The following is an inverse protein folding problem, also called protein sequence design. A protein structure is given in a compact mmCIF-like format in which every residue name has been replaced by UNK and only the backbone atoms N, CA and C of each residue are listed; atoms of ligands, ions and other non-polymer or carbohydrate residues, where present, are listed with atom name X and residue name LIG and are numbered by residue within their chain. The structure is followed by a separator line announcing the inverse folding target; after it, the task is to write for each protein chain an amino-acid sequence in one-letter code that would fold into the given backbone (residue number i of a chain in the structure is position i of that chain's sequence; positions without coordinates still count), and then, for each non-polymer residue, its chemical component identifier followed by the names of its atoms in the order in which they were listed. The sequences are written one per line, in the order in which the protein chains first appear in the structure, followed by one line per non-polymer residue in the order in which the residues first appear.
data_IF_495276865678
#
_entry.id   IF_495276865678
#
_cell.length_a   1.000
_cell.length_b   1.000
_cell.length_c   1.000
_cell.angle_alpha   90.00
_cell.angle_beta   90.00
_cell.angle_gamma   90.00
#
_symmetry.space_group_name_H-M   'P 1'
#
loop_
_entity.id
_entity.type
_entity.pdbx_description
1 polymer ?
#
# COMPACT_ATOMS: atom_id res chain seq x y z
N UNK A 1 77.65 5.12 3.22
CA UNK A 1 76.56 4.68 2.18
C UNK A 1 75.60 4.44 2.33
N UNK A 2 74.49 5.60 2.54
CA UNK A 2 72.89 5.26 2.91
C UNK A 2 71.94 4.72 1.97
N UNK A 3 71.30 3.66 2.01
CA UNK A 3 70.02 3.10 1.24
C UNK A 3 68.87 3.74 1.99
N UNK A 4 68.02 4.47 1.39
CA UNK A 4 67.18 4.65 1.76
C UNK A 4 66.24 3.84 1.20
N UNK A 5 65.41 2.70 1.70
CA UNK A 5 64.33 1.98 0.98
C UNK A 5 63.21 2.85 1.01
N UNK A 6 62.49 3.03 -0.02
CA UNK A 6 60.92 3.75 -0.12
C UNK A 6 60.29 2.70 0.11
N UNK A 7 59.49 2.57 1.19
CA UNK A 7 58.29 1.52 0.87
C UNK A 7 57.02 2.12 0.42
N UNK A 8 56.46 1.46 -0.47
CA UNK A 8 55.60 1.74 -1.31
C UNK A 8 54.11 1.27 -0.81
N UNK A 9 53.35 1.93 -0.17
CA UNK A 9 51.99 1.38 0.19
C UNK A 9 51.12 1.31 -0.94
N UNK A 10 50.80 0.25 -1.33
CA UNK A 10 49.54 0.01 -1.99
C UNK A 10 48.21 -0.07 -1.16
N UNK A 11 47.62 1.00 -1.58
CA UNK A 11 45.97 1.07 -1.20
C UNK A 11 45.31 0.36 -1.89
N UNK A 12 44.76 -0.71 -1.95
CA UNK A 12 43.74 -1.54 -1.88
C UNK A 12 42.49 -1.01 -2.11
N UNK A 13 42.43 -0.07 -2.84
CA UNK A 13 40.75 0.19 -3.06
C UNK A 13 40.26 -0.77 -3.52
N UNK A 14 39.16 -1.31 -2.56
CA UNK A 14 37.97 -2.42 -2.43
C UNK A 14 37.00 -1.43 -3.41
N UNK A 15 37.09 -1.18 -4.51
CA UNK A 15 35.81 -0.70 -5.10
C UNK A 15 34.83 -2.43 -4.96
N UNK A 16 34.15 -1.91 -4.12
CA UNK A 16 32.36 -2.89 -4.17
C UNK A 16 32.27 -2.55 -5.37
N UNK A 17 32.15 -3.64 -5.99
CA UNK A 17 31.36 -3.02 -7.38
C UNK A 17 29.49 -3.85 -7.18
N UNK A 18 29.11 -2.93 -6.41
CA UNK A 18 27.61 -2.80 -5.90
C UNK A 18 27.13 -3.31 -7.78
N UNK A 19 26.40 -4.55 -7.56
CA UNK A 19 25.66 -5.11 -8.96
C UNK A 19 24.67 -3.78 -9.17
N UNK A 20 24.73 -2.96 -10.41
CA UNK A 20 24.54 -2.35 -11.30
C UNK A 20 23.49 -2.40 -11.24
N UNK A 21 22.05 -2.76 -10.40
CA UNK A 21 20.94 -3.15 -11.38
C UNK A 21 20.70 -3.02 -12.32
N UNK A 22 19.88 -3.60 -13.64
CA UNK A 22 19.50 -2.49 -14.75
C UNK A 22 18.14 -1.87 -14.73
N UNK A 23 18.85 -0.64 -14.16
CA UNK A 23 17.34 0.39 -14.12
C UNK A 23 16.49 0.80 -15.46
N UNK A 24 17.50 0.38 -16.35
CA UNK A 24 16.44 0.82 -17.71
C UNK A 24 15.08 -0.20 -17.89
N UNK A 25 15.27 -1.04 -16.81
CA UNK A 25 13.98 -2.15 -17.23
C UNK A 25 12.85 -1.50 -16.39
N UNK A 26 13.16 -0.67 -15.64
CA UNK A 26 11.76 0.14 -15.07
C UNK A 26 11.65 1.21 -15.53
N UNK A 27 12.09 1.92 -16.44
CA UNK A 27 11.59 2.80 -17.19
C UNK A 27 12.39 2.78 -18.48
N UNK A 28 11.78 2.11 -19.44
CA UNK A 28 12.65 1.84 -20.64
C UNK A 28 12.11 3.02 -21.79
N UNK A 29 11.56 3.92 -21.59
CA UNK A 29 11.28 5.39 -21.95
C UNK A 29 11.95 6.23 -21.24
N UNK A 30 12.56 5.90 -20.93
CA UNK A 30 13.74 7.36 -19.79
C UNK A 30 12.73 8.33 -18.75
N UNK A 31 11.49 7.78 -18.75
CA UNK A 31 10.61 8.71 -17.68
C UNK A 31 10.13 7.19 -16.96
N UNK A 32 9.76 7.43 -15.67
CA UNK A 32 9.39 6.45 -15.04
C UNK A 32 7.53 6.99 -14.93
N UNK A 33 6.61 5.91 -15.35
CA UNK A 33 5.24 6.21 -14.74
C UNK A 33 4.64 5.37 -14.27
N UNK A 34 4.18 5.69 -13.09
CA UNK A 34 3.83 5.43 -11.82
C UNK A 34 2.04 5.43 -11.94
N UNK A 35 1.46 4.78 -11.52
CA UNK A 35 0.05 4.62 -11.20
C UNK A 35 -0.33 3.93 -10.07
N UNK A 36 -1.17 4.89 -9.56
CA UNK A 36 -2.02 4.51 -8.24
C UNK A 36 -3.13 4.74 -7.98
N UNK A 37 -3.88 3.71 -6.92
CA UNK A 37 -4.64 3.73 -6.78
C UNK A 37 -5.63 4.73 -5.89
N UNK A 38 -6.80 5.44 -6.64
CA UNK A 38 -7.44 6.66 -5.71
C UNK A 38 -8.11 7.16 -5.02
N UNK A 39 -8.93 5.63 -5.04
CA UNK A 39 -9.79 5.26 -4.04
C UNK A 39 -9.41 4.83 -2.40
N UNK A 40 -7.87 4.84 -2.65
CA UNK A 40 -7.18 4.74 -1.17
C UNK A 40 -6.10 5.50 -0.87
N UNK A 41 -6.73 6.23 0.12
CA UNK A 41 -5.98 7.76 0.32
C UNK A 41 -4.75 7.07 1.58
N UNK A 42 -4.39 5.92 1.96
CA UNK A 42 -2.94 5.20 2.58
C UNK A 42 -1.66 5.23 1.11
N UNK A 43 -2.07 4.78 0.01
CA UNK A 43 -1.42 4.95 -1.22
C UNK A 43 -0.99 6.70 -1.38
N UNK A 44 -1.37 7.66 -1.78
CA UNK A 44 -1.54 8.76 -2.21
C UNK A 44 -2.85 9.35 -2.41
N UNK A 45 -3.06 11.09 -2.29
CA UNK A 45 -4.02 11.75 -2.54
C UNK A 45 -4.11 13.14 -3.68
N UNK A 46 -4.69 13.47 -4.26
CA UNK A 46 -4.41 14.18 -5.30
C UNK A 46 -5.08 15.91 -4.40
N UNK A 47 -4.62 16.75 -4.41
CA UNK A 47 -5.00 18.27 -3.94
C UNK A 47 -5.96 18.59 -5.08
N UNK A 48 -7.12 19.07 -4.77
CA UNK A 48 -8.39 19.22 -5.89
C UNK A 48 -7.83 20.38 -6.64
N UNK A 49 -7.18 21.52 -5.78
CA UNK A 49 -6.84 23.05 -6.09
C UNK A 49 -5.21 22.92 -6.61
N UNK A 50 -4.55 22.46 -6.38
CA UNK A 50 -2.90 22.36 -6.95
C UNK A 50 -2.84 21.34 -7.94
N UNK A 51 -3.72 20.01 -7.80
CA UNK A 51 -3.17 18.68 -8.89
C UNK A 51 -2.12 18.04 -8.03
N UNK A 52 -1.42 18.68 -7.11
CA UNK A 52 -0.27 17.69 -6.78
C UNK A 52 -0.79 16.67 -5.75
N UNK A 53 0.08 15.33 -6.22
CA UNK A 53 -0.42 14.35 -5.98
C UNK A 53 0.80 14.04 -4.46
N UNK A 54 0.06 13.64 -2.82
CA UNK A 54 1.02 13.56 -2.03
C UNK A 54 0.66 12.35 -1.51
N UNK A 55 1.66 11.83 -0.68
CA UNK A 55 1.30 10.69 0.31
C UNK A 55 2.86 9.23 0.02
N UNK A 56 2.61 8.43 1.26
CA UNK A 56 3.62 7.43 0.55
C UNK A 56 4.22 6.76 -0.56
N UNK A 57 3.33 6.27 -1.08
CA UNK A 57 3.30 6.08 -2.84
C UNK A 57 3.81 6.80 -3.72
N UNK A 58 3.34 7.72 -3.70
CA UNK A 58 3.70 9.03 -4.19
C UNK A 58 5.25 9.35 -4.07
N UNK A 59 5.15 9.62 -3.23
CA UNK A 59 6.97 10.02 -2.35
C UNK A 59 7.75 8.46 -2.96
N UNK A 60 7.57 7.38 -2.59
CA UNK A 60 8.11 6.34 -3.18
C UNK A 60 8.28 6.29 -4.32
N UNK A 61 7.75 6.75 -5.26
CA UNK A 61 7.42 6.72 -6.95
C UNK A 61 8.55 7.72 -7.01
N UNK A 62 8.51 8.81 -6.62
CA UNK A 62 9.91 10.37 -6.98
C UNK A 62 11.08 9.71 -6.68
N UNK A 63 11.00 8.95 -5.14
CA UNK A 63 12.45 8.94 -4.45
C UNK A 63 13.19 7.74 -5.47
N UNK A 64 12.44 6.53 -6.11
CA UNK A 64 12.79 5.85 -7.13
C UNK A 64 13.08 6.18 -8.24
N UNK A 65 12.26 7.56 -8.83
CA UNK A 65 12.92 8.08 -10.50
C UNK A 65 13.99 8.70 -9.99
N UNK A 66 14.45 9.34 -8.37
CA UNK A 66 15.49 10.14 -8.14
C UNK A 66 16.87 8.92 -8.38
N UNK A 67 16.72 8.06 -8.37
CA UNK A 67 17.72 6.72 -7.77
C UNK A 67 17.71 6.23 -9.26
N UNK A 68 17.13 6.20 -9.98
CA UNK A 68 17.31 5.83 -11.15
C UNK A 68 17.88 7.15 -12.26
N UNK A 69 17.69 8.04 -11.98
CA UNK A 69 17.84 9.84 -12.52
C UNK A 69 17.39 9.50 -13.29
N UNK A 70 15.83 9.52 -13.73
CA UNK A 70 14.68 9.82 -14.74
C UNK A 70 13.56 10.78 -14.05
N UNK A 71 12.95 11.60 -14.79
CA UNK A 71 11.97 12.04 -14.45
C UNK A 71 10.43 11.12 -14.14
N UNK A 72 9.60 11.67 -13.50
CA UNK A 72 8.65 11.04 -12.79
C UNK A 72 7.42 11.56 -12.94
N UNK A 73 6.42 10.65 -13.79
CA UNK A 73 4.57 10.97 -13.97
C UNK A 73 4.09 10.02 -12.97
N UNK A 74 3.24 10.53 -12.09
CA UNK A 74 2.32 10.14 -11.40
C UNK A 74 1.02 10.30 -11.88
N UNK A 75 0.10 9.03 -11.76
CA UNK A 75 -1.15 9.02 -12.26
C UNK A 75 -1.84 8.91 -11.75
N UNK A 76 -3.71 8.89 -11.19
CA UNK A 76 -4.40 8.19 -10.39
C UNK A 76 -5.27 7.41 -11.14
N UNK A 77 -5.35 5.93 -11.00
CA UNK A 77 -6.90 5.18 -11.42
C UNK A 77 -7.77 4.66 -10.10
N UNK A 78 -8.82 4.62 -10.67
CA UNK A 78 -10.07 4.47 -10.26
C UNK A 78 -10.36 3.36 -9.49
N UNK A 79 -9.62 2.28 -9.94
CA UNK A 79 -9.92 0.87 -8.76
C UNK A 79 -8.59 -0.52 -9.69
N UNK A 80 -8.36 -1.22 -8.76
CA UNK A 80 -7.38 -1.79 -8.52
C UNK A 80 -7.55 -2.37 -10.05
N UNK A 81 -8.12 -2.66 -10.33
CA UNK A 81 -8.08 -3.60 -12.24
C UNK A 81 -8.06 -2.50 -13.05
N UNK A 82 -7.73 -1.37 -13.11
CA UNK A 82 -7.14 -0.61 -14.00
C UNK A 82 -5.73 0.25 -13.56
N UNK A 83 -5.65 -0.31 -12.42
CA UNK A 83 -4.44 0.00 -11.74
C UNK A 83 -3.05 -1.40 -12.78
N UNK A 84 -3.70 -2.90 -12.57
CA UNK A 84 -3.00 -4.16 -13.28
C UNK A 84 -2.86 -3.93 -14.66
N UNK A 85 -4.10 -3.23 -15.37
CA UNK A 85 -4.32 -3.11 -16.93
C UNK A 85 -3.24 -2.44 -17.37
N UNK A 86 -3.12 -1.36 -16.47
CA UNK A 86 -2.18 -0.01 -16.87
C UNK A 86 -0.57 -0.72 -17.52
N UNK A 87 -0.28 -1.21 -15.88
CA UNK A 87 1.01 -1.95 -16.35
C UNK A 87 0.99 -3.19 -16.83
N UNK A 88 -0.04 -3.72 -17.11
CA UNK A 88 0.00 -5.30 -17.95
C UNK A 88 0.14 -4.80 -19.57
N UNK A 89 -0.41 -3.77 -19.47
CA UNK A 89 0.09 -2.76 -21.45
C UNK A 89 0.70 -2.09 -21.54
N UNK A 90 1.57 -2.00 -20.61
CA UNK A 90 2.77 -0.89 -20.83
C UNK A 90 2.13 0.47 -20.74
N UNK A 91 1.37 1.07 -20.61
CA UNK A 91 0.42 2.60 -20.09
C UNK A 91 1.09 3.23 -18.84
N UNK A 92 1.87 2.05 -17.99
CA UNK A 92 2.80 2.41 -16.71
C UNK A 92 3.95 1.09 -16.25
N UNK A 93 4.56 1.77 -16.07
CA UNK A 93 6.13 1.10 -16.03
C UNK A 93 5.76 0.26 -14.35
N UNK A 94 5.33 1.10 -13.46
CA UNK A 94 4.93 0.50 -12.21
C UNK A 94 3.35 0.87 -11.41
N UNK A 95 2.83 -0.16 -10.68
CA UNK A 95 1.75 0.40 -10.13
C UNK A 95 1.33 0.27 -8.75
N UNK A 96 0.45 0.88 -7.87
CA UNK A 96 0.85 0.59 -6.52
C UNK A 96 -1.03 0.22 -6.09
N UNK A 97 -0.46 -1.45 -5.23
CA UNK A 97 -1.61 -1.94 -5.29
C UNK A 97 -1.56 -2.81 -4.12
N UNK A 98 -2.46 -3.24 -3.36
CA UNK A 98 -2.30 -4.47 -2.45
C UNK A 98 -2.40 -5.71 -3.13
N UNK A 99 -0.76 -6.57 -2.32
CA UNK A 99 -0.88 -7.94 -2.67
C UNK A 99 -2.43 -8.67 -2.92
N UNK A 100 -2.62 -9.40 -3.62
CA UNK A 100 -3.99 -10.68 -3.84
C UNK A 100 -3.51 -11.71 -4.74
N UNK A 101 -3.23 -12.56 -4.37
CA UNK A 101 -2.97 -14.39 -5.05
C UNK A 101 -4.21 -14.19 -6.48
N UNK A 102 -5.10 -13.63 -6.69
CA UNK A 102 -6.01 -13.71 -7.80
C UNK A 102 -5.28 -12.47 -8.41
N UNK A 103 -4.24 -11.88 -8.58
CA UNK A 103 -3.89 -10.83 -9.44
C UNK A 103 -2.53 -11.31 -9.89
N UNK A 104 -1.61 -12.24 -9.56
CA UNK A 104 -0.49 -12.71 -9.96
C UNK A 104 -0.18 -13.09 -11.42
N UNK A 105 -1.62 -13.77 -11.96
CA UNK A 105 -1.69 -14.10 -13.25
C UNK A 105 -1.00 -13.37 -14.55
N UNK A 106 -1.33 -11.78 -13.80
CA UNK A 106 -1.30 -10.96 -14.89
C UNK A 106 0.06 -9.90 -14.83
N UNK A 107 0.41 -9.80 -13.33
CA UNK A 107 1.56 -8.71 -12.93
C UNK A 107 2.44 -9.71 -12.36
N UNK A 108 3.71 -8.88 -11.79
CA UNK A 108 4.65 -9.46 -11.12
C UNK A 108 4.49 -7.97 -9.62
N UNK A 109 4.51 -8.68 -8.52
CA UNK A 109 4.39 -8.09 -7.56
C UNK A 109 5.74 -7.76 -6.28
N UNK A 110 6.42 -6.88 -6.15
CA UNK A 110 7.56 -6.12 -5.44
C UNK A 110 7.61 -7.43 -3.88
N UNK A 111 8.42 -6.95 -3.01
CA UNK A 111 7.69 -7.15 -1.25
C UNK A 111 7.09 -6.01 -0.95
N UNK A 112 6.96 -6.36 -0.18
CA UNK A 112 5.87 -5.55 0.79
C UNK A 112 6.72 -4.40 1.18
N UNK A 113 6.17 -3.22 1.01
CA UNK A 113 6.77 -1.96 0.98
C UNK A 113 5.92 -1.04 2.51
N UNK A 114 4.43 -1.50 2.53
CA UNK A 114 3.61 -0.59 3.19
C UNK A 114 2.80 -1.76 3.88
N UNK A 115 2.68 -1.63 4.87
CA UNK A 115 1.17 -2.40 5.65
C UNK A 115 0.11 -1.15 5.74
N UNK A 116 -1.17 -1.87 5.43
CA UNK A 116 -2.07 -0.97 6.03
C UNK A 116 -3.07 -1.66 6.69
N UNK A 117 -3.40 -0.80 7.79
CA UNK A 117 -4.29 -2.02 9.10
C UNK A 117 -5.27 -1.58 8.75
N UNK A 118 -6.51 -2.76 9.26
CA UNK A 118 -7.84 -2.81 8.50
C UNK A 118 -8.79 -2.76 10.30
N UNK A 119 -9.77 -2.19 10.12
CA UNK A 119 -10.46 -1.96 11.63
C UNK A 119 -12.16 -1.90 11.21
N UNK A 120 -12.90 -1.98 12.35
CA UNK A 120 -14.76 -1.81 12.40
C UNK A 120 -15.00 -0.33 12.89
N UNK A 121 -15.58 0.61 11.78
CA UNK A 121 -16.20 1.18 12.62
C UNK A 121 -17.77 0.76 12.76
N UNK A 122 -17.74 1.62 14.44
CA UNK A 122 -18.89 1.29 15.32
C UNK A 122 -19.56 2.31 16.07
N UNK A 123 -21.44 2.39 15.91
CA UNK A 123 -21.85 3.25 16.94
C UNK A 123 -21.28 3.08 17.81
N UNK A 124 -20.72 4.59 18.61
CA UNK A 124 -20.78 5.10 20.01
C UNK A 124 -21.54 4.10 21.37
N UNK A 125 -22.42 3.71 20.75
CA UNK A 125 -23.49 2.69 21.83
C UNK A 125 -23.36 1.52 21.70
N UNK A 126 -22.17 1.46 20.74
CA UNK A 126 -22.16 -0.47 20.19
C UNK A 126 -21.33 -1.13 21.14
N UNK A 127 -21.64 -2.05 21.80
CA UNK A 127 -21.13 -3.14 22.58
C UNK A 127 -19.84 -3.32 22.76
N UNK A 128 -19.71 -4.11 21.15
CA UNK A 128 -18.66 -4.34 20.53
C UNK A 128 -17.40 -3.59 20.96
N UNK A 129 -16.48 -4.38 21.55
CA UNK A 129 -15.26 -3.93 22.26
C UNK A 129 -14.09 -4.42 20.79
N UNK A 130 -14.12 -5.01 20.62
CA UNK A 130 -12.58 -6.07 19.89
C UNK A 130 -13.58 -6.21 18.56
N UNK A 131 -12.27 -6.46 17.33
CA UNK A 131 -12.39 -6.70 16.20
C UNK A 131 -13.30 -8.26 16.69
N UNK A 132 -12.68 -9.43 17.42
CA UNK A 132 -12.95 -10.87 17.73
C UNK A 132 -14.46 -10.63 18.11
N UNK A 133 -14.97 -9.45 18.85
CA UNK A 133 -16.55 -9.67 18.74
C UNK A 133 -17.10 -10.02 17.92
N UNK A 134 -17.38 -9.23 16.68
CA UNK A 134 -17.96 -9.14 15.18
C UNK A 134 -18.66 -10.50 14.12
N UNK A 135 -18.10 -11.47 14.65
CA UNK A 135 -18.52 -12.59 14.43
C UNK A 135 -19.64 -13.28 15.36
N UNK A 136 -20.81 -12.43 15.25
CA UNK A 136 -21.41 -13.45 16.58
C UNK A 136 -22.98 -13.59 15.56
N UNK A 137 -24.04 -14.00 16.16
CA UNK A 137 -25.03 -14.38 15.27
C UNK A 137 -26.22 -13.19 15.71
N UNK A 138 -26.83 -12.99 14.19
CA UNK A 138 -27.30 -11.49 14.53
C UNK A 138 -26.85 -10.59 14.28
N UNK A 139 -25.93 -10.38 14.07
CA UNK A 139 -24.54 -9.00 13.71
C UNK A 139 -25.00 -9.12 12.37
N UNK A 140 -24.49 -8.02 11.62
CA UNK A 140 -24.80 -7.45 9.90
C UNK A 140 -23.36 -6.60 10.12
N UNK A 141 -22.07 -7.16 9.56
CA UNK A 141 -21.01 -7.10 9.39
C UNK A 141 -20.87 -6.28 7.80
N UNK A 142 -20.43 -4.96 7.42
CA UNK A 142 -20.44 -4.97 6.41
C UNK A 142 -18.71 -3.95 6.20
N UNK A 143 -18.54 -4.44 4.74
CA UNK A 143 -16.82 -3.72 4.28
C UNK A 143 -17.86 -2.91 2.46
N UNK A 144 -16.64 -2.46 1.97
CA UNK A 144 -17.18 -1.80 0.32
C UNK A 144 -16.99 -2.94 -0.21
N UNK A 145 -18.02 -3.21 -1.74
CA UNK A 145 -17.84 -3.69 -2.39
C UNK A 145 -16.22 -4.33 -2.95
N UNK A 146 -16.01 -5.31 -2.96
CA UNK A 146 -14.79 -5.96 -3.62
C UNK A 146 -13.22 -5.30 -2.93
N UNK A 147 -13.49 -4.71 -1.82
CA UNK A 147 -12.67 -4.44 -0.90
C UNK A 147 -11.65 -5.46 -0.06
N UNK A 148 -10.93 -5.50 0.24
CA UNK A 148 -9.81 -6.58 0.84
C UNK A 148 -10.34 -6.94 2.09
N UNK A 149 -11.22 -6.14 2.94
CA UNK A 149 -11.78 -6.49 4.20
C UNK A 149 -13.19 -7.15 3.60
N UNK A 150 -14.10 -6.75 2.45
CA UNK A 150 -15.24 -7.49 2.42
C UNK A 150 -14.61 -9.12 1.62
N UNK A 151 -13.51 -9.08 1.09
CA UNK A 151 -12.88 -10.51 0.32
C UNK A 151 -12.02 -11.11 1.87
N UNK A 152 -11.99 -10.62 2.50
CA UNK A 152 -11.65 -11.59 4.28
C UNK A 152 -12.78 -11.92 4.52
N UNK A 153 -13.61 -11.28 4.90
CA UNK A 153 -15.01 -11.47 5.69
C UNK A 153 -15.39 -12.53 5.21
N UNK A 154 -15.95 -12.21 3.50
CA UNK A 154 -16.74 -13.21 3.10
C UNK A 154 -16.26 -14.65 3.20
N UNK A 155 -14.83 -15.01 3.69
CA UNK A 155 -14.11 -16.14 3.95
C UNK A 155 -14.15 -16.78 5.11
N UNK A 156 -13.81 -15.92 6.22
CA UNK A 156 -13.69 -16.43 7.29
C UNK A 156 -15.14 -16.00 8.70
N UNK A 157 -16.35 -15.34 8.03
CA UNK A 157 -17.43 -15.26 9.26
C UNK A 157 -17.90 -16.07 9.26
N UNK A 158 -18.97 -16.63 9.83
CA UNK A 158 -19.27 -18.28 10.26
C UNK A 158 -20.84 -17.99 10.99
N UNK A 159 -20.87 -17.06 12.10
CA UNK A 159 -21.75 -16.90 12.10
C UNK A 159 -22.55 -15.21 11.79
N UNK A 160 -21.93 -14.43 11.93
CA UNK A 160 -22.51 -12.89 10.98
C UNK A 160 -22.83 -12.67 10.03
N UNK A 161 -23.93 -11.90 9.67
CA UNK A 161 -24.07 -12.03 7.92
C UNK A 161 -23.44 -10.78 7.27
N UNK A 162 -22.74 -10.91 6.07
CA UNK A 162 -21.73 -9.68 5.62
C UNK A 162 -22.87 -9.12 4.46
N UNK A 163 -22.37 -8.22 5.01
CA UNK A 163 -23.48 -6.79 4.17
C UNK A 163 -22.60 -5.92 3.02
N UNK A 164 -22.56 -6.05 1.81
CA UNK A 164 -21.59 -5.18 0.83
C UNK A 164 -22.57 -4.06 0.91
N UNK A 165 -21.84 -2.70 0.91
CA UNK A 165 -21.90 -1.50 0.38
C UNK A 165 -21.68 -0.89 -0.05
N UNK A 166 -21.78 0.27 -0.77
CA UNK A 166 -21.14 1.34 -1.47
C UNK A 166 -20.13 2.50 -0.98
N UNK A 167 -19.93 2.11 0.45
CA UNK A 167 -19.27 2.64 1.55
C UNK A 167 -19.18 4.48 1.14
N UNK A 168 -20.04 5.03 0.78
CA UNK A 168 -19.98 6.61 0.85
C UNK A 168 -20.71 7.00 2.37
N UNK A 169 -20.14 8.05 2.80
CA UNK A 169 -21.02 8.77 3.79
C UNK A 169 -22.23 8.76 4.24
N UNK A 170 -22.69 8.75 2.68
CA UNK A 170 -24.16 9.26 3.03
C UNK A 170 -24.65 7.90 3.14
N UNK A 171 -24.19 6.48 2.31
CA UNK A 171 -24.52 5.02 2.36
C UNK A 171 -24.32 4.80 3.64
N UNK A 172 -23.50 4.94 4.46
CA UNK A 172 -22.74 4.84 5.61
C UNK A 172 -23.77 5.28 7.24
N UNK A 173 -24.02 6.09 6.94
CA UNK A 173 -25.24 7.02 7.83
C UNK A 173 -26.38 6.34 7.74
N UNK A 174 -27.39 6.08 6.10
CA UNK A 174 -28.18 5.49 6.13
C UNK A 174 -28.17 3.73 6.83
N UNK A 175 -27.13 3.14 6.21
CA UNK A 175 -27.40 1.83 6.46
C UNK A 175 -27.46 1.45 8.59
N UNK A 176 -26.17 2.50 9.20
CA UNK A 176 -26.21 2.21 10.11
C UNK A 176 -27.45 2.94 11.02
N UNK A 177 -28.16 4.00 10.74
CA UNK A 177 -29.67 4.72 11.47
C UNK A 177 -30.87 3.69 10.43
N UNK A 178 -30.71 2.58 9.84
CA UNK A 178 -32.25 1.88 9.59
C UNK A 178 -31.54 0.55 10.46
N UNK A 179 -30.14 0.66 11.09
CA UNK A 179 -30.00 -0.59 11.59
C UNK A 179 -29.76 -1.69 10.95
N UNK A 180 -29.49 -1.40 9.59
CA UNK A 180 -29.08 -2.43 8.29
C UNK A 180 -27.75 -3.04 8.59
N UNK A 181 -26.65 -2.35 9.44
CA UNK A 181 -25.25 -2.66 9.29
C UNK A 181 -24.92 -2.52 11.16
N UNK A 182 -24.11 -3.52 11.87
CA UNK A 182 -23.89 -3.15 13.10
C UNK A 182 -22.15 -3.03 13.23
N UNK A 183 -21.25 -2.79 12.32
CA UNK A 183 -19.98 -2.51 11.81
C UNK A 183 -19.87 -2.49 10.09
N UNK A 184 -18.68 -1.39 9.84
CA UNK A 184 -18.53 -1.18 8.80
C UNK A 184 -16.79 -1.59 8.91
N UNK A 185 -16.38 -1.92 8.13
CA UNK A 185 -14.59 -2.74 7.65
C UNK A 185 -14.19 -1.75 6.81
N UNK A 186 -13.15 -1.73 6.99
CA UNK A 186 -12.02 -0.36 5.82
C UNK A 186 -10.95 -0.29 6.58
N UNK A 187 -9.78 0.06 5.90
CA UNK A 187 -8.46 0.70 6.61
C UNK A 187 -8.83 1.83 7.41
N UNK A 188 -8.26 1.92 8.39
CA UNK A 188 -8.18 3.19 9.47
C UNK A 188 -8.40 4.18 9.08
N UNK A 189 -7.40 4.77 7.59
CA UNK A 189 -7.84 5.88 7.29
C UNK A 189 -8.93 6.28 6.69
N UNK A 190 -9.37 5.54 6.08
CA UNK A 190 -10.76 5.81 5.50
C UNK A 190 -11.73 5.72 6.95
N UNK A 191 -11.58 4.53 7.53
CA UNK A 191 -12.71 4.92 8.83
C UNK A 191 -12.44 6.72 9.63
N UNK A 192 -10.96 6.88 9.57
CA UNK A 192 -11.16 8.09 10.23
C UNK A 192 -11.54 9.08 9.42
N UNK A 193 -11.78 9.09 8.09
CA UNK A 193 -11.98 10.10 7.00
C UNK A 193 -13.66 10.04 7.42
N UNK A 194 -14.33 8.76 7.39
CA UNK A 194 -15.54 9.03 7.41
C UNK A 194 -16.61 8.98 8.85
N UNK A 195 -15.24 9.46 9.80
CA UNK A 195 -16.05 10.09 11.17
C UNK A 195 -15.77 11.12 11.18
N UNK A 196 -15.02 11.87 11.03
CA UNK A 196 -15.02 13.46 10.08
C UNK A 196 -16.79 14.26 9.44
N UNK A 197 -17.31 13.23 8.80
CA UNK A 197 -18.61 13.41 7.95
C UNK A 197 -19.35 12.69 8.42
N UNK A 198 -19.65 11.86 9.32
CA UNK A 198 -20.42 10.97 9.79
C UNK A 198 -20.23 10.79 11.86
N UNK A 199 -20.96 11.52 12.55
CA UNK A 199 -20.96 11.51 14.02
C UNK A 199 -21.71 11.01 14.90
N UNK A 200 -21.05 10.17 15.97
CA UNK A 200 -21.54 9.15 17.06
C UNK A 200 -21.17 7.55 16.12
N UNK A 201 -19.83 7.23 16.08
CA UNK A 201 -19.17 6.35 15.34
C UNK A 201 -17.98 6.24 16.14
N UNK A 202 -17.09 5.24 16.47
CA UNK A 202 -15.76 5.15 16.77
C UNK A 202 -15.25 4.04 16.13
N UNK A 203 -14.00 3.89 16.03
CA UNK A 203 -13.07 3.21 15.25
C UNK A 203 -12.94 1.78 16.44
N UNK A 204 -12.71 0.50 16.31
CA UNK A 204 -12.48 -0.35 17.36
C UNK A 204 -10.76 -0.27 17.55
N UNK A 205 -10.33 -0.63 19.16
CA UNK A 205 -9.01 -0.19 19.13
C UNK A 205 -8.02 -1.15 18.08
N UNK A 206 -8.36 -2.38 18.02
CA UNK A 206 -7.01 -3.48 17.19
C UNK A 206 -7.58 -3.40 15.61
N UNK A 207 -6.83 -4.21 15.33
CA UNK A 207 -6.72 -4.07 13.82
C UNK A 207 -7.40 -6.19 13.74
N UNK A 208 -8.25 -6.12 12.33
CA UNK A 208 -8.25 -7.15 11.58
C UNK A 208 -7.37 -8.08 11.19
N UNK A 209 -6.74 -7.13 10.38
CA UNK A 209 -5.50 -8.00 9.88
C UNK A 209 -4.57 -6.51 9.05
N UNK A 210 -3.29 -6.70 8.57
CA UNK A 210 -2.41 -5.88 7.91
C UNK A 210 -3.16 -6.11 6.18
N UNK A 211 -2.87 -5.42 5.34
CA UNK A 211 -2.49 -5.46 3.89
C UNK A 211 -1.64 -4.95 3.27
N UNK A 212 -0.93 -6.07 2.85
CA UNK A 212 0.46 -5.62 2.12
C UNK A 212 -0.13 -4.94 0.96
N UNK A 213 0.96 -4.04 1.06
CA UNK A 213 0.53 -2.77 -0.10
C UNK A 213 2.13 -3.16 -0.57
N UNK A 214 1.95 -3.42 -2.44
CA UNK A 214 2.92 -3.52 -2.92
C UNK A 214 3.36 -2.74 -4.08
N UNK A 215 4.61 -2.97 -4.65
CA UNK A 215 4.79 -2.28 -6.20
C UNK A 215 4.81 -3.23 -7.62
N UNK A 216 3.63 -3.26 -8.28
CA UNK A 216 3.44 -4.01 -9.57
C UNK A 216 4.38 -3.84 -10.44
N UNK A 217 4.91 -4.69 -11.43
CA UNK A 217 5.57 -4.63 -12.33
C UNK A 217 4.73 -5.45 -14.16
N UNK A 218 4.75 -5.24 -14.86
CA UNK A 218 4.12 -5.63 -15.94
C UNK A 218 4.84 -7.19 -15.63
N UNK A 219 4.22 -8.31 -16.15
CA UNK A 219 4.39 -9.81 -16.17
C UNK A 219 5.83 -10.29 -16.93
N UNK A 220 6.52 -11.07 -16.63
CA UNK A 220 7.99 -11.40 -17.19
C UNK A 220 9.06 -10.05 -17.22
N UNK A 221 8.93 -9.05 -16.45
CA UNK A 221 9.85 -8.07 -16.60
C UNK A 221 10.68 -8.39 -15.43
N UNK A 222 11.45 -9.59 -15.45
CA UNK A 222 12.27 -10.17 -14.21
C UNK A 222 13.57 -9.18 -13.46
N UNK A 223 14.06 -8.82 -14.47
CA UNK A 223 14.65 -7.66 -14.03
C UNK A 223 14.74 -6.34 -13.89
N UNK A 224 13.40 -6.09 -14.09
CA UNK A 224 12.90 -4.65 -13.24
C UNK A 224 12.45 -5.20 -11.78
N UNK A 225 11.59 -5.90 -11.74
CA UNK A 225 11.56 -6.55 -10.39
C UNK A 225 12.73 -6.87 -9.25
N UNK A 226 13.30 -7.15 -9.75
CA UNK A 226 14.66 -7.38 -9.04
C UNK A 226 15.12 -6.38 -8.83
N UNK A 227 15.39 -5.17 -9.75
CA UNK A 227 16.20 -3.75 -9.66
C UNK A 227 14.75 -3.01 -8.25
N UNK A 228 13.77 -3.17 -8.58
CA UNK A 228 12.44 -2.88 -7.67
C UNK A 228 12.98 -3.50 -6.66
N UNK A 229 13.07 -4.56 -6.54
CA UNK A 229 12.99 -4.93 -5.02
C UNK A 229 14.55 -4.64 -3.92
N UNK A 230 15.54 -4.56 -5.01
CA UNK A 230 16.72 -3.59 -4.26
C UNK A 230 16.48 -2.28 -3.70
N UNK A 231 15.44 -1.69 -5.16
CA UNK A 231 15.28 -0.27 -4.52
C UNK A 231 14.47 0.09 -3.19
N UNK A 232 13.60 -0.76 -2.79
CA UNK A 232 12.60 -0.85 -1.95
C UNK A 232 13.61 -1.53 -0.43
N UNK A 233 14.55 -2.54 -1.22
CA UNK A 233 15.27 -2.28 0.78
C UNK A 233 16.31 -1.65 1.04
N UNK A 234 16.91 -1.00 0.19
CA UNK A 234 17.88 0.52 0.18
C UNK A 234 16.59 1.54 0.43
N UNK A 235 15.33 1.74 0.07
CA UNK A 235 14.67 3.26 0.82
C UNK A 235 14.11 2.75 1.93
N UNK A 236 14.37 1.76 2.74
CA UNK A 236 13.46 0.76 3.77
C UNK A 236 14.83 1.18 4.82
N UNK A 237 15.85 0.49 4.47
CA UNK A 237 17.44 0.71 5.04
C UNK A 237 17.84 2.25 5.42
N UNK A 238 17.60 3.06 4.60
CA UNK A 238 17.73 4.46 4.72
C UNK A 238 16.77 5.43 5.52
N UNK A 239 15.55 4.55 5.86
CA UNK A 239 15.01 5.40 6.83
C UNK A 239 13.79 6.26 5.56
N UNK A 240 14.01 6.41 4.82
CA UNK A 240 13.45 6.96 3.65
C UNK A 240 11.90 6.43 3.69
N UNK A 241 11.37 5.34 4.02
CA UNK A 241 9.97 4.84 3.97
C UNK A 241 9.32 5.52 4.62
N UNK A 242 9.86 5.23 6.15
CA UNK A 242 9.46 5.61 7.73
C UNK A 242 9.71 6.90 7.53
N UNK A 243 9.94 7.85 7.24
CA UNK A 243 9.89 9.34 7.02
C UNK A 243 8.88 9.49 5.69
N UNK A 244 8.76 8.92 4.58
CA UNK A 244 7.49 9.28 4.07
C UNK A 244 6.14 8.91 4.58
N UNK A 245 6.00 7.80 5.30
CA UNK A 245 5.07 7.58 6.23
C UNK A 245 4.71 8.77 7.19
N UNK A 246 5.24 8.90 8.04
CA UNK A 246 5.29 9.64 8.70
C UNK A 246 4.81 10.82 8.63
N UNK A 247 5.69 11.66 7.53
CA UNK A 247 5.48 12.69 6.72
C UNK A 247 3.61 12.74 5.86
N UNK A 248 2.83 11.91 5.92
CA UNK A 248 1.97 11.87 4.73
C UNK A 248 0.80 11.84 5.61
N UNK A 249 1.12 11.68 7.28
CA UNK A 249 0.00 12.24 8.27
C UNK A 249 -0.90 10.95 8.35
N UNK A 250 -0.74 10.17 7.51
CA UNK A 250 -2.13 8.63 7.73
C UNK A 250 -1.74 8.29 8.30
N UNK A 251 -3.03 7.34 9.33
CA UNK A 251 -2.69 7.18 10.36
C UNK A 251 -3.25 5.78 10.30
N UNK A 252 -2.47 4.41 10.58
CA UNK A 252 -2.36 3.14 10.33
C UNK A 252 -2.28 2.35 9.55
N UNK A 253 -0.67 3.09 9.12
CA UNK A 253 -0.03 2.76 8.21
C UNK A 253 1.37 2.08 8.86
N UNK A 254 2.40 1.44 8.16
CA UNK A 254 3.24 0.89 9.06
C UNK A 254 4.80 0.32 7.71
N UNK A 255 5.60 0.93 8.03
CA UNK A 255 6.74 0.09 7.14
C UNK A 255 6.93 -1.81 7.02
N UNK A 256 6.69 -1.98 5.98
CA UNK A 256 6.84 -3.39 6.25
C UNK A 256 7.97 -3.97 6.53
N UNK A 257 8.38 -4.61 7.55
CA UNK A 257 9.36 -5.52 8.07
C UNK A 257 10.08 -6.07 6.29
N UNK A 258 11.81 -6.12 6.15
CA UNK A 258 12.33 -6.69 5.05
C UNK A 258 11.97 -8.44 5.32
N UNK A 259 11.30 -8.82 4.02
CA UNK A 259 11.30 -10.21 3.75
C UNK A 259 9.72 -10.65 4.63
N UNK A 260 8.97 -9.90 4.74
CA UNK A 260 7.54 -9.76 4.84
C UNK A 260 6.82 -9.99 3.72
N UNK A 261 6.37 -11.61 3.93
CA UNK A 261 6.14 -12.38 2.98
C UNK A 261 4.39 -12.08 2.39
N UNK A 262 4.02 -12.20 0.55
CA UNK A 262 2.73 -12.68 0.57
C UNK A 262 1.89 -13.38 1.42
N UNK A 263 0.85 -13.54 2.10
CA UNK A 263 0.39 -14.53 2.83
C UNK A 263 0.45 -14.72 4.38
N UNK A 264 0.71 -13.48 5.13
CA UNK A 264 -0.05 -13.61 6.64
C UNK A 264 -0.79 -12.32 6.91
N UNK A 265 -1.64 -12.16 5.95
CA UNK A 265 -3.04 -12.18 5.98
C UNK A 265 -4.01 -13.57 5.96
N UNK A 266 -4.24 -14.53 6.69
CA UNK A 266 -4.42 -15.36 7.25
C UNK A 266 -4.80 -15.52 8.59
#
# INVERSE_FOLDING_TARGET
MRMTGKALVFVLALLASRASADTSALAPGGTLRAVYLASNPAQAVRDPASGDIRGASADLARELGRRLTVPVVITPSANPQTVIDAVAKGEADIGFVAYAPSRTGTVEFSQTYMLVRQSFLVPETSRLKSVEEIDQPGLRISGGKGDSVTLFLARTLKHATLVETDSTPADMKLKFEAREIDAFGANRQRLTNLMKEIQGYRILPDNIFDVPQTVIVAKGNTKGLVALNLLIDDVRQSGFLKSALEKSGIVGIDVAPAGYGYGRAE
#
